data_IF_543056631556
#
_entry.id   IF_543056631556
#
_cell.length_a   1.000
_cell.length_b   1.000
_cell.length_c   1.000
_cell.angle_alpha   90.00
_cell.angle_beta   90.00
_cell.angle_gamma   90.00
#
_symmetry.space_group_name_H-M   'P 1'
#
loop_
_entity.id
_entity.type
_entity.pdbx_description
1 polymer ?
#
# COMPACT_ATOMS: atom_id res chain seq x y z
N UNK A 1 10.86 -25.93 1.34
CA UNK A 1 9.68 -25.64 1.03
C UNK A 1 9.11 -25.37 -0.02
N UNK A 2 8.56 -25.70 -0.75
CA UNK A 2 7.53 -26.46 -2.04
C UNK A 2 7.24 -25.14 -2.82
N UNK A 3 7.91 -25.28 -4.51
CA UNK A 3 7.69 -24.27 -4.86
C UNK A 3 6.31 -24.27 -5.14
N UNK A 4 5.77 -23.04 -4.54
CA UNK A 4 4.19 -21.96 -4.87
C UNK A 4 4.48 -21.71 -6.18
N UNK A 5 3.06 -22.13 -6.72
CA UNK A 5 2.72 -21.28 -8.02
C UNK A 5 2.37 -20.21 -8.13
N UNK A 6 2.40 -19.88 -9.05
CA UNK A 6 2.11 -18.04 -9.35
C UNK A 6 0.83 -17.74 -9.09
N UNK A 7 -0.54 -18.92 -9.04
CA UNK A 7 -1.93 -18.15 -8.55
C UNK A 7 -1.76 -18.40 -6.97
N UNK A 8 -0.86 -19.72 -6.61
CA UNK A 8 -0.49 -19.62 -4.80
C UNK A 8 -0.06 -18.12 -4.07
N UNK A 9 0.99 -17.79 -5.16
CA UNK A 9 1.40 -16.44 -4.53
C UNK A 9 0.88 -15.04 -4.46
N UNK A 10 -0.13 -15.11 -5.39
CA UNK A 10 -1.03 -13.97 -5.77
C UNK A 10 -2.49 -14.21 -5.13
N UNK A 11 -2.83 -15.48 -4.42
CA UNK A 11 -3.87 -15.35 -3.59
C UNK A 11 -2.76 -15.61 -1.93
N UNK A 12 -1.91 -15.51 -1.94
CA UNK A 12 -1.23 -15.29 -0.52
C UNK A 12 -1.55 -13.59 0.00
N UNK A 13 -1.07 -13.00 -1.11
CA UNK A 13 -0.90 -11.35 -1.12
C UNK A 13 -2.36 -10.51 -1.24
N UNK A 14 -3.22 -11.00 -1.96
CA UNK A 14 -4.30 -10.99 -2.12
C UNK A 14 -4.86 -10.92 -0.73
N UNK A 15 -4.69 -12.58 0.32
CA UNK A 15 -5.54 -12.67 1.27
C UNK A 15 -4.85 -11.83 2.84
N UNK A 16 -3.77 -11.77 2.50
CA UNK A 16 -2.63 -11.03 3.31
C UNK A 16 -3.01 -9.30 3.58
N UNK A 17 -2.46 -9.03 2.37
CA UNK A 17 -1.89 -7.41 2.19
C UNK A 17 -3.40 -6.66 1.49
N UNK A 18 -3.91 -6.61 0.50
CA UNK A 18 -4.87 -6.11 0.14
C UNK A 18 -6.61 -6.44 1.36
N UNK A 19 -6.91 -7.87 1.63
CA UNK A 19 -7.61 -7.41 2.73
C UNK A 19 -7.02 -6.79 4.01
N UNK A 20 -5.78 -6.67 4.37
CA UNK A 20 -5.43 -5.91 5.53
C UNK A 20 -6.17 -4.29 5.03
N UNK A 21 -5.10 -3.82 3.78
CA UNK A 21 -5.74 -2.17 3.52
C UNK A 21 -6.62 -2.39 3.62
N UNK A 22 -7.56 -3.04 2.62
CA UNK A 22 -9.54 -2.63 3.23
C UNK A 22 -9.89 -2.55 4.50
N UNK A 23 -9.24 -3.15 5.19
CA UNK A 23 -9.80 -2.96 7.11
C UNK A 23 -8.94 -1.68 7.15
N UNK A 24 -7.91 -1.37 7.09
CA UNK A 24 -6.93 -0.52 7.65
C UNK A 24 -7.65 1.05 7.22
N UNK A 25 -7.57 1.02 6.09
CA UNK A 25 -7.73 2.15 4.88
C UNK A 25 -8.67 3.40 5.63
N UNK A 26 -9.64 2.85 6.22
CA UNK A 26 -10.99 3.59 6.88
C UNK A 26 -10.97 3.67 8.25
N UNK A 27 -10.17 3.43 9.32
CA UNK A 27 -9.70 3.37 10.23
C UNK A 27 -8.18 4.39 10.17
N UNK A 28 -7.77 4.07 9.45
CA UNK A 28 -6.64 5.24 9.80
C UNK A 28 -6.88 6.62 9.15
N UNK A 29 -8.11 6.80 8.01
CA UNK A 29 -8.38 7.70 7.37
C UNK A 29 -9.55 8.52 8.84
N UNK A 30 -10.00 7.65 9.52
CA UNK A 30 -10.80 8.42 10.23
C UNK A 30 -10.02 8.76 11.67
N UNK A 31 -9.04 8.47 12.07
CA UNK A 31 -7.70 8.35 13.35
C UNK A 31 -7.05 9.94 12.65
N UNK A 32 -6.51 9.89 11.43
CA UNK A 32 -6.07 10.78 10.77
C UNK A 32 -6.52 12.28 10.74
N UNK A 33 -7.68 12.09 10.41
CA UNK A 33 -9.26 13.34 10.83
C UNK A 33 -9.80 13.65 11.84
N UNK A 34 -8.92 12.65 13.00
CA UNK A 34 -9.38 13.16 14.41
C UNK A 34 -8.26 13.99 15.21
N UNK A 35 -7.25 13.48 14.45
CA UNK A 35 -6.05 14.22 15.20
C UNK A 35 -5.74 15.64 14.51
N UNK A 36 -6.10 15.73 13.60
CA UNK A 36 -6.31 16.81 12.47
C UNK A 36 -7.09 18.19 13.59
N UNK A 37 -8.63 17.38 13.55
CA UNK A 37 -9.44 18.26 14.33
C UNK A 37 -9.33 18.52 15.79
N UNK A 38 -8.50 17.80 16.71
CA UNK A 38 -8.47 17.99 18.02
C UNK A 38 -7.18 19.08 17.82
N UNK A 39 -6.26 18.45 17.39
CA UNK A 39 -4.69 19.02 17.48
C UNK A 39 -4.26 19.71 16.63
N UNK A 40 -4.67 20.04 15.44
CA UNK A 40 -4.65 20.80 14.01
C UNK A 40 -4.23 22.30 14.76
N UNK A 41 -4.76 22.73 15.70
CA UNK A 41 -4.28 24.57 15.68
C UNK A 41 -2.55 24.18 16.49
N UNK A 42 -2.14 23.58 17.36
CA UNK A 42 -1.06 23.54 18.00
C UNK A 42 0.04 22.95 17.25
N UNK A 43 -0.44 21.23 16.52
CA UNK A 43 -0.13 20.79 15.40
C UNK A 43 -0.15 20.89 13.82
N UNK A 44 0.37 21.66 12.98
CA UNK A 44 0.40 22.07 11.74
C UNK A 44 0.81 21.18 10.99
N UNK A 45 1.52 20.41 11.25
CA UNK A 45 2.10 19.35 10.22
C UNK A 45 0.39 18.51 9.90
N UNK A 46 -0.25 17.98 11.25
CA UNK A 46 -1.33 17.26 11.21
C UNK A 46 -2.35 17.10 9.84
N UNK A 47 -2.18 18.30 9.13
CA UNK A 47 -2.54 19.05 7.35
C UNK A 47 -1.73 18.38 6.56
N UNK A 48 -0.64 18.48 6.16
CA UNK A 48 -0.04 18.03 5.86
C UNK A 48 0.23 16.06 5.82
N UNK A 49 0.04 15.42 7.32
CA UNK A 49 -0.29 13.94 7.57
C UNK A 49 -1.66 13.55 6.58
N UNK A 50 -2.73 14.36 7.33
CA UNK A 50 -4.14 13.77 6.51
C UNK A 50 -3.90 13.87 5.13
N UNK A 51 -3.31 14.75 4.69
CA UNK A 51 -3.33 14.96 3.27
C UNK A 51 -2.25 13.77 2.49
N UNK A 52 -1.48 13.66 2.97
CA UNK A 52 -0.37 12.98 2.14
C UNK A 52 -1.14 11.34 2.63
N UNK A 53 -1.71 11.05 3.77
CA UNK A 53 -2.18 9.65 4.05
C UNK A 53 -3.51 9.65 3.02
N UNK A 54 -4.39 10.51 2.86
CA UNK A 54 -5.34 10.62 2.15
C UNK A 54 -5.29 9.94 0.36
N UNK A 55 -3.88 11.16 0.26
CA UNK A 55 -3.45 10.75 -1.54
C UNK A 55 -2.88 9.26 -1.30
N UNK A 56 -2.11 8.95 -0.83
CA UNK A 56 -1.49 7.28 -0.46
C UNK A 56 -2.91 6.53 -0.81
N UNK A 57 -3.71 6.77 0.14
CA UNK A 57 -4.58 5.61 0.14
C UNK A 57 -5.44 5.93 -1.29
N UNK A 58 -5.63 7.05 -1.74
CA UNK A 58 -6.53 6.48 -3.10
C UNK A 58 -5.68 6.16 -4.09
N UNK A 59 -4.02 6.49 -4.41
CA UNK A 59 -3.09 5.83 -5.14
C UNK A 59 -3.31 3.91 -4.99
N UNK A 60 -3.04 4.13 -3.61
CA UNK A 60 -3.28 2.43 -3.32
C UNK A 60 -4.29 1.66 -3.40
N UNK A 61 -5.67 2.56 -3.46
CA UNK A 61 -6.78 1.52 -3.86
C UNK A 61 -7.13 1.22 -5.15
N UNK A 62 -6.68 2.31 -6.82
CA UNK A 62 -6.42 2.41 -7.86
C UNK A 62 -5.93 1.52 -8.48
N UNK A 63 -4.55 1.19 -7.43
CA UNK A 63 -3.55 0.46 -7.97
C UNK A 63 -4.22 -1.10 -7.93
N UNK A 64 -4.88 -1.26 -6.34
CA UNK A 64 -5.47 -2.81 -6.07
C UNK A 64 -6.74 -2.56 -7.18
N UNK A 65 -7.45 -2.13 -7.48
CA UNK A 65 -8.50 -2.63 -8.36
C UNK A 65 -7.98 -3.02 -9.72
N UNK A 66 -6.55 -2.24 -10.37
CA UNK A 66 -5.73 -2.78 -11.06
C UNK A 66 -5.42 -4.21 -11.39
N UNK A 67 -5.01 -4.46 -10.07
CA UNK A 67 -4.46 -5.35 -10.05
C UNK A 67 -5.19 -6.73 -9.70
N UNK A 68 -6.31 -6.48 -9.10
CA UNK A 68 -7.11 -7.82 -8.84
C UNK A 68 -8.23 -7.51 -10.26
N UNK A 69 -8.32 -7.13 -11.18
CA UNK A 69 -9.39 -7.13 -12.32
C UNK A 69 -8.28 -7.33 -13.13
N UNK A 70 -7.06 -6.77 -13.62
CA UNK A 70 -6.25 -7.04 -14.73
C UNK A 70 -5.26 -7.90 -14.17
N UNK A 71 -4.12 -7.51 -13.97
CA UNK A 71 -2.63 -7.88 -13.50
C UNK A 71 -3.14 -9.87 -13.31
N UNK A 72 -3.55 -9.87 -11.82
CA UNK A 72 -4.02 -11.03 -11.12
C UNK A 72 -4.61 -12.29 -11.89
N UNK A 73 -5.22 -11.90 -12.25
CA UNK A 73 -6.26 -12.72 -13.30
C UNK A 73 -5.59 -12.89 -14.78
N UNK A 74 -4.89 -12.22 -15.09
CA UNK A 74 -3.79 -12.82 -16.29
C UNK A 74 -2.73 -13.59 -15.99
N UNK A 75 -2.15 -13.46 -14.71
CA UNK A 75 -1.21 -14.19 -13.82
C UNK A 75 -1.65 -15.67 -13.75
N UNK A 76 -3.00 -15.82 -13.19
CA UNK A 76 -3.30 -16.75 -13.15
C UNK A 76 -3.65 -17.77 -14.24
N UNK A 77 -4.15 -17.26 -15.59
CA UNK A 77 -4.42 -17.78 -16.50
C UNK A 77 -3.02 -18.29 -17.23
N UNK A 78 -1.93 -17.55 -17.02
CA UNK A 78 -0.77 -17.82 -17.72
C UNK A 78 0.10 -18.69 -16.77
N UNK A 79 -0.45 -19.02 -14.87
CA UNK A 79 0.15 -20.57 -14.31
C UNK A 79 -0.27 -21.38 -15.05
N UNK A 80 -1.49 -21.61 -15.80
CA UNK A 80 -2.07 -22.91 -16.10
C UNK A 80 -1.46 -23.00 -17.56
N UNK A 81 -1.55 -22.11 -18.43
CA UNK A 81 -1.06 -21.92 -19.58
C UNK A 81 -0.10 -20.96 -20.14
N UNK A 82 1.08 -20.89 -20.29
CA UNK A 82 1.67 -20.08 -20.66
C UNK A 82 1.54 -19.58 -22.07
N UNK A 83 2.04 -18.38 -22.35
CA UNK A 83 1.67 -17.60 -23.51
C UNK A 83 2.29 -16.43 -24.03
N UNK A 84 3.23 -15.87 -24.98
CA UNK A 84 3.55 -14.85 -24.94
C UNK A 84 2.70 -13.60 -24.98
N UNK A 85 1.23 -14.05 -25.64
CA UNK A 85 0.53 -12.75 -25.29
C UNK A 85 -0.39 -12.79 -24.02
N UNK A 86 0.13 -13.63 -22.97
CA UNK A 86 -0.59 -13.21 -21.83
C UNK A 86 0.46 -12.09 -21.24
N UNK A 87 1.40 -12.69 -21.23
CA UNK A 87 3.08 -12.30 -20.46
C UNK A 87 3.03 -10.69 -21.04
N UNK A 88 2.76 -10.29 -22.48
CA UNK A 88 2.87 -9.06 -23.24
C UNK A 88 1.48 -7.88 -22.32
N UNK A 89 0.57 -8.72 -21.96
CA UNK A 89 -0.31 -8.18 -21.58
C UNK A 89 -0.24 -7.85 -20.56
N UNK A 90 0.42 -8.68 -19.39
CA UNK A 90 1.02 -8.73 -17.51
C UNK A 90 1.88 -7.22 -17.68
N UNK A 91 2.74 -7.82 -18.57
CA UNK A 91 4.14 -6.88 -18.41
C UNK A 91 3.85 -4.93 -19.19
N UNK A 92 2.77 -5.20 -19.84
CA UNK A 92 1.99 -3.95 -20.52
C UNK A 92 1.66 -2.89 -18.72
N UNK A 93 0.92 -3.77 -17.94
CA UNK A 93 0.39 -3.12 -17.09
C UNK A 93 1.02 -2.92 -16.35
N UNK A 94 2.08 -4.04 -15.71
CA UNK A 94 2.99 -3.69 -14.64
C UNK A 94 3.89 -2.52 -15.07
N UNK A 95 3.98 -2.28 -16.08
CA UNK A 95 5.29 -0.79 -16.35
C UNK A 95 4.22 0.22 -15.96
N UNK A 96 2.69 0.16 -15.76
CA UNK A 96 2.50 1.62 -15.45
C UNK A 96 2.48 1.28 -14.28
N UNK A 97 2.42 0.17 -13.36
CA UNK A 97 2.49 0.18 -11.71
C UNK A 97 3.44 1.05 -11.55
N UNK A 98 4.95 0.65 -11.63
CA UNK A 98 5.84 0.85 -11.76
C UNK A 98 6.32 3.17 -10.84
N UNK A 99 5.29 3.53 -12.04
CA UNK A 99 5.04 5.11 -11.76
C UNK A 99 4.82 5.19 -9.87
N UNK A 100 3.19 4.26 -10.19
CA UNK A 100 2.62 4.48 -9.22
C UNK A 100 2.86 4.02 -7.55
N UNK A 101 3.84 2.87 -8.13
CA UNK A 101 5.09 2.15 -6.63
C UNK A 101 5.83 3.34 -6.24
N UNK A 102 6.51 4.23 -7.25
CA UNK A 102 7.44 5.38 -7.21
C UNK A 102 6.90 6.64 -6.15
N UNK A 103 5.64 6.59 -6.57
CA UNK A 103 4.72 7.84 -5.84
C UNK A 103 4.41 7.45 -4.45
N UNK A 104 3.72 6.32 -4.29
CA UNK A 104 3.54 6.05 -2.77
C UNK A 104 4.59 5.52 -2.12
N UNK A 105 5.59 5.33 -2.22
CA UNK A 105 7.20 5.41 -1.84
C UNK A 105 7.67 6.69 -1.29
N UNK A 106 7.50 7.56 -2.18
CA UNK A 106 7.95 8.77 -2.23
C UNK A 106 6.81 9.35 -1.21
N UNK A 107 5.61 9.56 -1.16
CA UNK A 107 5.01 9.83 0.11
C UNK A 107 4.88 9.01 0.83
N UNK A 108 4.91 8.00 1.33
CA UNK A 108 5.41 7.44 2.92
C UNK A 108 6.75 8.24 3.17
N UNK A 109 7.65 8.55 2.50
CA UNK A 109 8.87 8.96 2.77
C UNK A 109 8.91 10.05 3.54
N UNK A 110 7.94 11.07 2.65
CA UNK A 110 7.38 11.99 3.43
C UNK A 110 6.48 11.95 4.88
N UNK A 111 5.83 11.12 4.74
CA UNK A 111 4.96 10.96 5.47
C UNK A 111 5.80 11.05 7.10
N UNK A 112 6.78 9.54 6.58
CA UNK A 112 7.69 9.69 7.77
C UNK A 112 8.63 10.30 8.55
N UNK A 113 8.85 12.19 7.15
CA UNK A 113 9.71 12.95 7.92
C UNK A 113 9.10 13.73 8.54
N UNK A 114 7.48 14.03 8.18
CA UNK A 114 6.59 15.20 8.94
C UNK A 114 6.31 14.35 10.35
N UNK A 115 6.14 13.04 10.46
CA UNK A 115 5.50 12.57 11.63
C UNK A 115 6.89 12.38 12.58
N UNK A 116 8.11 12.69 12.62
CA UNK A 116 9.41 12.27 13.06
C UNK A 116 9.76 11.37 13.54
N UNK A 117 9.54 10.65 12.33
CA UNK A 117 9.39 8.46 12.11
C UNK A 117 8.42 8.33 13.27
N UNK A 118 6.99 8.40 13.21
CA UNK A 118 5.63 8.43 13.66
C UNK A 118 6.11 8.44 15.21
N UNK A 119 6.59 9.57 15.50
CA UNK A 119 6.79 9.97 16.98
C UNK A 119 5.84 11.23 17.75
N UNK A 120 5.01 10.42 18.53
CA UNK A 120 3.94 11.57 19.12
C UNK A 120 4.82 12.67 19.91
N UNK A 121 4.12 13.89 19.67
CA UNK A 121 5.07 15.09 21.05
C UNK A 121 4.03 14.89 22.37
N UNK A 122 4.70 15.64 23.05
CA UNK A 122 4.86 15.18 24.27
C UNK A 122 3.65 15.66 24.62
N UNK A 123 2.67 16.79 24.03
CA UNK A 123 1.36 17.23 24.53
C UNK A 123 0.00 15.80 23.67
N UNK A 124 0.82 15.25 22.96
CA UNK A 124 -0.32 13.90 22.37
C UNK A 124 -0.54 13.60 23.40
N UNK A 125 -2.48 12.88 22.35
CA UNK A 125 -2.91 11.95 23.39
C UNK A 125 -3.12 10.74 22.70
N UNK A 126 -3.66 9.57 23.72
CA UNK A 126 -3.61 7.98 23.57
C UNK A 126 -4.00 8.12 21.64
N UNK A 127 -5.06 8.93 21.20
CA UNK A 127 -5.51 8.52 19.35
C UNK A 127 -4.44 9.19 18.87
N UNK A 128 -3.63 10.07 18.92
CA UNK A 128 -2.35 10.50 18.40
C UNK A 128 -1.35 9.53 18.49
N UNK A 129 -0.92 8.77 19.80
CA UNK A 129 0.09 7.69 19.53
C UNK A 129 -0.34 6.40 18.48
N UNK A 130 -1.93 6.26 18.81
CA UNK A 130 -2.60 5.29 18.51
C UNK A 130 -2.09 5.61 16.30
N UNK A 131 -2.60 6.80 16.25
CA UNK A 131 -2.52 7.03 15.07
C UNK A 131 -1.35 6.55 14.58
N UNK A 132 -0.04 7.14 14.77
CA UNK A 132 0.85 7.22 14.42
C UNK A 132 1.41 5.49 14.75
N UNK A 133 1.06 4.79 15.10
CA UNK A 133 1.83 3.72 15.60
C UNK A 133 1.00 2.77 14.22
N UNK A 134 -0.43 3.29 13.87
CA UNK A 134 -0.88 2.64 12.81
C UNK A 134 -0.77 2.96 11.24
N UNK A 135 -0.09 3.94 11.51
CA UNK A 135 0.55 4.53 10.31
C UNK A 135 1.76 4.17 9.96
N UNK A 136 2.83 3.83 11.09
CA UNK A 136 3.76 2.93 10.86
C UNK A 136 3.65 1.54 10.15
N UNK A 137 2.62 0.85 11.18
CA UNK A 137 2.17 -0.66 10.87
C UNK A 137 2.05 -0.43 9.46
N UNK A 138 0.93 0.38 8.28
CA UNK A 138 0.52 0.76 7.46
C UNK A 138 2.06 1.27 6.35
N UNK A 139 2.49 1.90 6.89
CA UNK A 139 3.89 1.71 5.79
C UNK A 139 4.45 0.69 5.70
N UNK A 140 5.27 -0.03 6.52
CA UNK A 140 5.56 -1.62 6.47
C UNK A 140 4.76 -2.64 5.70
N UNK A 141 3.74 -2.88 6.00
CA UNK A 141 2.55 -3.71 5.06
C UNK A 141 2.52 -3.11 3.70
N UNK A 142 2.79 -1.84 2.91
CA UNK A 142 2.61 -1.22 2.09
C UNK A 142 3.94 -1.97 1.37
N UNK A 143 4.97 -1.21 2.05
CA UNK A 143 6.55 -1.60 1.65
C UNK A 143 6.85 -3.13 1.14
N UNK A 144 6.24 -3.91 2.47
CA UNK A 144 6.76 -5.66 2.05
C UNK A 144 5.35 -6.13 1.10
N UNK A 145 4.53 -5.46 0.97
CA UNK A 145 3.40 -5.88 -0.32
C UNK A 145 4.08 -6.04 -1.49
N UNK A 146 4.69 -4.19 -1.89
CA UNK A 146 5.48 -4.16 -3.55
C UNK A 146 6.16 -4.69 -3.31
N UNK A 147 7.39 -5.30 -1.91
CA UNK A 147 8.22 -6.48 -2.42
C UNK A 147 7.87 -7.79 -3.22
N UNK A 148 7.19 -8.02 -2.37
CA UNK A 148 6.58 -9.59 -2.66
C UNK A 148 5.95 -9.17 -4.47
N UNK A 149 4.96 -8.55 -4.55
CA UNK A 149 4.94 -8.22 -6.19
C UNK A 149 5.33 -7.97 -6.93
N UNK A 150 6.56 -7.54 -6.48
CA UNK A 150 8.14 -6.79 -7.36
C UNK A 150 8.65 -8.57 -7.92
N UNK A 151 8.88 -9.34 -7.23
CA UNK A 151 9.77 -11.05 -6.41
C UNK A 151 8.57 -11.54 -7.76
N UNK A 152 7.25 -11.64 -7.24
CA UNK A 152 6.17 -12.32 -8.10
C UNK A 152 6.26 -11.87 -9.57
N UNK A 153 6.67 -10.36 -9.85
CA UNK A 153 6.60 -10.36 -11.40
C UNK A 153 7.97 -10.52 -11.78
N UNK A 154 8.98 -10.75 -10.98
CA UNK A 154 10.33 -11.29 -11.70
C UNK A 154 10.55 -12.39 -12.27
N UNK A 155 9.61 -13.40 -11.90
CA UNK A 155 9.70 -14.33 -12.31
C UNK A 155 8.99 -14.82 -13.37
N UNK A 156 8.17 -14.26 -14.00
CA UNK A 156 7.32 -14.24 -15.40
C UNK A 156 8.52 -13.98 -16.72
N UNK A 157 8.55 -15.37 -17.17
CA UNK A 157 9.45 -15.49 -18.27
C UNK A 157 8.45 -15.77 -19.49
#
# INVERSE_FOLDING_TARGET
MKNKSYTDLVNEIVNTYHKYFQREMPEISKLTSTILRVHGREHRELRIVHRLFNNTKTILEEILIIKEVDIFPYIKMYDRKPSKELLNKILYNINELEKEYREIENKLKELRQVTNNYTAPEDGCNTYDKTFEKLEEFENNIMENIYLEKDLFSKLK
#
